data_IF_567416092582
#
_entry.id   IF_567416092582
#
_cell.length_a   1.000
_cell.length_b   1.000
_cell.length_c   1.000
_cell.angle_alpha   90.00
_cell.angle_beta   90.00
_cell.angle_gamma   90.00
#
_symmetry.space_group_name_H-M   'P 1'
#
loop_
_entity.id
_entity.type
_entity.pdbx_description
1 polymer ?
#
# COMPACT_ATOMS: atom_id res chain seq x y z
N UNK A 1 7.21 -6.95 -16.06
CA UNK A 1 6.10 -6.08 -15.22
C UNK A 1 6.29 -6.63 -14.08
N UNK A 2 7.07 -5.73 -12.93
CA UNK A 2 6.78 -6.17 -11.84
C UNK A 2 5.96 -5.95 -11.03
N UNK A 3 4.94 -6.63 -10.75
CA UNK A 3 3.79 -6.77 -9.75
C UNK A 3 3.72 -6.24 -8.18
N UNK A 4 2.88 -5.09 -7.53
CA UNK A 4 3.45 -4.55 -6.19
C UNK A 4 1.63 -4.55 -5.93
N UNK A 5 1.66 -5.00 -4.43
CA UNK A 5 -0.22 -4.76 -3.89
C UNK A 5 0.01 -3.83 -2.67
N UNK A 6 -0.53 -2.88 -2.73
CA UNK A 6 -0.97 -1.94 -1.92
C UNK A 6 -2.32 -2.36 -1.23
N UNK A 7 -2.27 -2.90 -0.01
CA UNK A 7 -3.34 -3.08 0.36
C UNK A 7 -3.43 -1.96 2.13
N UNK A 8 -4.62 -1.80 2.33
CA UNK A 8 -5.23 -0.88 3.82
C UNK A 8 -6.21 -2.20 4.96
N UNK A 9 -5.70 -2.60 5.88
CA UNK A 9 -6.53 -3.70 6.45
C UNK A 9 -7.32 -2.43 7.64
N UNK A 10 -8.59 -3.12 7.53
CA UNK A 10 -9.25 -1.95 8.17
C UNK A 10 -10.17 -2.77 9.78
N UNK A 11 -10.01 -3.91 10.06
CA UNK A 11 -9.63 -4.48 11.26
C UNK A 11 -9.00 -3.93 12.32
N UNK A 12 -9.84 -3.30 13.79
CA UNK A 12 -9.51 -2.65 14.23
C UNK A 12 -8.36 -3.31 15.80
N UNK A 13 -8.22 -4.80 15.21
CA UNK A 13 -7.45 -5.92 16.16
C UNK A 13 -6.37 -6.04 15.63
N UNK A 14 -5.96 -5.60 14.21
CA UNK A 14 -4.82 -5.86 13.27
C UNK A 14 -3.68 -4.96 14.19
N UNK A 15 -2.77 -5.36 14.30
CA UNK A 15 -1.76 -4.61 15.31
C UNK A 15 -0.39 -4.42 13.76
N UNK A 16 0.87 -3.83 14.56
CA UNK A 16 1.38 -3.49 13.08
C UNK A 16 2.66 -4.68 13.60
N UNK A 17 2.98 -5.21 12.57
CA UNK A 17 4.07 -6.01 12.24
C UNK A 17 5.43 -5.40 11.89
N UNK A 18 5.31 -3.99 11.27
CA UNK A 18 6.57 -3.44 10.98
C UNK A 18 6.42 -2.38 12.25
N UNK A 19 7.58 -2.75 13.29
CA UNK A 19 8.36 -1.85 14.29
C UNK A 19 9.50 -1.74 14.25
N UNK A 20 10.06 -0.98 15.74
CA UNK A 20 11.09 -0.22 15.68
C UNK A 20 12.55 -1.42 15.87
N UNK A 21 11.84 -2.51 16.59
CA UNK A 21 12.11 -3.81 16.58
C UNK A 21 12.02 -4.72 15.49
N UNK A 22 11.32 -4.86 14.47
CA UNK A 22 10.97 -5.69 13.67
C UNK A 22 11.33 -5.07 12.76
N UNK A 23 12.41 -4.62 11.88
CA UNK A 23 12.24 -3.44 10.99
C UNK A 23 11.90 -4.46 9.51
N UNK A 24 12.23 -5.48 9.40
CA UNK A 24 11.97 -7.26 8.54
C UNK A 24 10.86 -6.97 7.62
N UNK A 25 9.56 -6.22 8.51
CA UNK A 25 8.47 -5.82 8.49
C UNK A 25 8.10 -4.60 7.57
N UNK A 26 8.88 -3.64 7.75
CA UNK A 26 9.13 -2.10 7.23
C UNK A 26 9.68 -1.87 6.34
N UNK A 27 9.00 -1.17 5.11
CA UNK A 27 9.51 -0.97 3.78
C UNK A 27 10.70 0.31 4.03
N UNK A 28 12.00 0.54 2.92
CA UNK A 28 13.42 0.88 4.27
C UNK A 28 12.98 2.34 4.34
N UNK A 29 12.16 2.90 3.65
CA UNK A 29 11.51 4.44 3.95
C UNK A 29 10.44 4.82 4.02
N UNK A 30 9.73 5.96 4.47
CA UNK A 30 8.38 6.44 3.71
C UNK A 30 8.70 7.62 4.04
N UNK A 31 7.90 8.03 2.60
CA UNK A 31 7.69 9.36 2.19
C UNK A 31 6.59 10.19 2.83
N UNK A 32 7.06 11.38 3.76
CA UNK A 32 5.77 12.24 4.09
C UNK A 32 5.34 12.68 3.71
N UNK A 33 4.15 13.43 4.31
CA UNK A 33 3.50 14.76 3.34
C UNK A 33 3.96 15.22 2.84
N UNK A 34 5.22 16.12 3.37
CA UNK A 34 5.93 16.97 2.30
C UNK A 34 6.62 16.27 1.55
N UNK A 35 6.79 15.26 1.37
CA UNK A 35 7.50 14.78 0.19
C UNK A 35 9.20 14.20 1.00
N UNK A 36 9.20 14.41 2.23
CA UNK A 36 10.85 14.41 3.07
C UNK A 36 10.72 12.37 3.14
N UNK A 37 11.79 12.39 2.71
CA UNK A 37 12.01 10.47 3.22
C UNK A 37 13.04 10.25 4.36
N UNK A 38 12.13 9.27 5.30
CA UNK A 38 12.44 9.25 6.84
C UNK A 38 12.50 7.91 6.58
N UNK A 39 13.78 7.28 7.12
CA UNK A 39 14.23 6.30 6.87
C UNK A 39 14.14 5.30 7.88
N UNK A 40 13.58 3.78 7.83
CA UNK A 40 13.31 2.86 9.01
C UNK A 40 13.92 3.17 10.22
N UNK A 41 15.19 3.64 10.24
CA UNK A 41 16.34 3.11 11.51
C UNK A 41 16.01 4.76 12.03
N UNK A 42 14.99 5.73 11.68
CA UNK A 42 14.94 7.32 12.64
C UNK A 42 13.69 6.41 13.18
N UNK A 43 13.93 5.84 14.06
CA UNK A 43 12.49 5.23 15.15
C UNK A 43 11.85 6.53 15.50
N UNK A 44 12.50 7.80 15.86
CA UNK A 44 11.31 8.88 16.28
C UNK A 44 10.69 9.47 15.05
N UNK A 45 10.66 9.39 13.96
CA UNK A 45 10.28 9.84 12.90
C UNK A 45 10.02 8.85 11.94
N UNK A 46 10.02 7.53 12.25
CA UNK A 46 9.08 6.92 11.07
C UNK A 46 8.21 6.24 11.62
N UNK A 47 7.04 6.58 11.09
CA UNK A 47 5.65 6.46 11.36
C UNK A 47 5.24 4.42 11.43
N UNK A 48 6.11 3.96 12.39
CA UNK A 48 5.64 2.30 12.44
C UNK A 48 4.22 2.28 12.21
N UNK A 49 3.35 2.82 13.14
CA UNK A 49 2.03 2.81 13.42
C UNK A 49 1.38 2.85 12.13
N UNK A 50 1.61 2.97 10.95
CA UNK A 50 0.95 3.92 9.59
C UNK A 50 0.99 2.15 8.80
N UNK A 51 2.10 1.50 9.13
CA UNK A 51 2.06 -0.13 8.16
C UNK A 51 1.93 -1.09 8.91
N UNK A 52 1.57 -2.12 8.61
CA UNK A 52 1.41 -3.52 8.83
C UNK A 52 2.49 -4.32 8.39
N UNK A 53 2.72 -4.59 7.20
CA UNK A 53 3.32 -5.17 6.77
C UNK A 53 4.43 -4.90 5.51
N UNK A 54 5.56 -4.77 5.25
CA UNK A 54 6.45 -5.04 3.78
C UNK A 54 7.08 -6.41 3.33
N UNK A 55 6.45 -6.33 2.23
CA UNK A 55 7.75 -7.39 1.92
C UNK A 55 7.99 -7.48 0.80
N UNK A 56 9.22 -8.28 0.11
CA UNK A 56 10.02 -7.69 -1.10
C UNK A 56 9.72 -8.23 -1.86
N UNK A 57 10.07 -8.28 -3.10
CA UNK A 57 9.87 -9.19 -4.54
C UNK A 57 10.79 -9.88 -4.36
N UNK A 58 10.65 -11.67 -4.92
CA UNK A 58 11.65 -12.53 -5.09
C UNK A 58 13.03 -12.17 -6.15
N UNK A 59 12.20 -11.45 -7.03
CA UNK A 59 13.33 -11.45 -7.84
C UNK A 59 13.86 -9.85 -7.96
N UNK A 60 14.45 -9.20 -6.71
CA UNK A 60 14.85 -7.68 -6.61
C UNK A 60 16.49 -8.22 -6.35
N UNK A 61 17.21 -7.37 -7.00
CA UNK A 61 18.89 -7.82 -6.83
C UNK A 61 19.34 -6.96 -6.27
N UNK A 62 19.12 -6.16 -5.29
CA UNK A 62 19.43 -5.26 -4.59
C UNK A 62 18.61 -4.46 -2.97
N UNK A 63 18.25 -5.29 -2.70
CA UNK A 63 17.54 -5.32 -1.35
C UNK A 63 18.29 -4.97 0.00
N UNK A 64 17.77 -4.17 0.60
CA UNK A 64 18.22 -3.30 1.99
C UNK A 64 18.09 -4.30 2.85
N UNK A 65 18.56 -4.58 3.25
CA UNK A 65 18.91 -5.88 4.47
C UNK A 65 18.70 -4.71 6.34
N UNK A 66 17.61 -5.08 6.77
CA UNK A 66 16.86 -6.67 6.96
C UNK A 66 15.17 -6.38 5.80
N UNK A 67 15.48 -7.54 5.09
CA UNK A 67 13.91 -7.71 4.23
C UNK A 67 13.55 -8.99 4.44
N UNK A 68 12.36 -8.85 4.40
CA UNK A 68 11.77 -10.55 3.91
C UNK A 68 11.21 -10.40 2.35
N UNK A 69 10.92 -12.03 1.90
CA UNK A 69 10.89 -12.26 0.46
C UNK A 69 9.21 -12.43 0.98
N UNK A 70 8.16 -11.33 -0.04
CA UNK A 70 6.56 -12.49 -0.02
C UNK A 70 6.34 -14.00 0.01
N UNK A 71 5.64 -13.83 0.81
CA UNK A 71 5.36 -15.53 0.89
C UNK A 71 4.92 -16.43 -0.54
N UNK A 72 5.46 -17.36 -0.92
CA UNK A 72 5.32 -17.72 -2.18
C UNK A 72 4.46 -18.75 -2.23
N UNK A 73 3.76 -19.10 -1.25
CA UNK A 73 2.36 -19.68 -1.18
C UNK A 73 1.15 -18.66 -1.74
N UNK A 74 1.44 -17.59 -1.02
CA UNK A 74 0.59 -16.59 -1.37
C UNK A 74 1.19 -16.12 -2.54
N UNK A 75 2.25 -15.75 -3.18
CA UNK A 75 2.39 -14.76 -3.86
C UNK A 75 3.39 -15.76 -4.45
N UNK A 76 2.75 -16.02 -5.82
CA UNK A 76 3.66 -17.48 -6.61
C UNK A 76 4.77 -16.51 -7.59
N UNK A 77 4.11 -15.39 -7.80
CA UNK A 77 4.65 -14.19 -8.55
C UNK A 77 5.46 -13.48 -7.86
N UNK A 78 6.67 -12.75 -8.25
CA UNK A 78 7.88 -12.50 -7.71
C UNK A 78 7.06 -10.58 -7.22
N UNK A 79 6.07 -11.07 -6.29
CA UNK A 79 5.28 -9.88 -6.27
C UNK A 79 5.38 -8.99 -4.96
N UNK A 80 5.54 -7.68 -4.77
CA UNK A 80 5.97 -6.87 -3.53
C UNK A 80 4.57 -6.44 -3.16
N UNK A 81 4.95 -6.54 -1.61
CA UNK A 81 3.21 -6.43 -1.17
C UNK A 81 3.57 -4.58 -0.06
N UNK A 82 2.89 -4.14 0.25
CA UNK A 82 2.80 -2.92 1.09
C UNK A 82 1.42 -2.93 1.45
N UNK A 83 1.27 -3.50 2.70
CA UNK A 83 -0.08 -3.49 3.90
C UNK A 83 0.12 -2.49 4.84
N UNK A 84 -1.09 -1.29 4.57
CA UNK A 84 -0.72 -0.24 5.93
C UNK A 84 -1.96 -0.17 6.73
N UNK A 85 -1.90 0.30 7.62
CA UNK A 85 -3.28 0.45 8.79
C UNK A 85 -3.89 1.87 8.61
N UNK A 86 -5.18 1.76 9.20
CA UNK A 86 -5.44 3.18 9.45
C UNK A 86 -4.81 4.42 10.07
N UNK A 87 -4.56 5.13 9.36
CA UNK A 87 -3.28 6.32 10.22
C UNK A 87 -3.25 7.67 9.16
N UNK A 88 -3.03 8.66 10.23
CA UNK A 88 -2.96 10.27 10.09
C UNK A 88 -2.26 10.02 8.50
N UNK A 89 -1.13 10.01 8.39
CA UNK A 89 -0.68 9.65 7.52
C UNK A 89 -1.20 9.63 6.11
N UNK A 90 -2.14 8.95 6.06
CA UNK A 90 -3.49 8.77 4.54
C UNK A 90 -4.49 9.26 4.97
N UNK A 91 -4.63 9.55 5.71
CA UNK A 91 -5.99 10.49 5.90
C UNK A 91 -6.17 11.91 5.24
N UNK A 92 -4.89 12.23 4.71
CA UNK A 92 -5.18 13.48 3.84
C UNK A 92 -4.92 12.87 2.64
N UNK A 93 -5.17 11.57 2.28
CA UNK A 93 -5.90 11.03 1.18
C UNK A 93 -6.97 10.50 0.45
N UNK A 94 -7.88 10.70 1.92
CA UNK A 94 -9.03 10.37 2.30
C UNK A 94 -9.37 8.83 2.64
N UNK A 95 -8.07 8.10 3.07
CA UNK A 95 -7.81 6.75 3.56
C UNK A 95 -8.41 6.73 5.35
N UNK A 96 -9.00 5.83 6.20
CA UNK A 96 -9.54 5.34 7.33
C UNK A 96 -8.31 6.19 8.25
N UNK A 97 -8.87 7.08 8.96
CA UNK A 97 -7.34 7.70 9.82
C UNK A 97 -7.14 6.78 11.10
N UNK A 98 -8.50 6.38 12.00
CA UNK A 98 -8.33 5.31 13.01
C UNK A 98 -8.59 3.90 13.17
N UNK A 99 -8.18 3.26 13.40
CA UNK A 99 -8.62 1.85 14.09
C UNK A 99 -10.05 1.81 13.71
N UNK A 100 -11.27 1.11 13.39
CA UNK A 100 -11.96 0.87 13.75
C UNK A 100 -13.18 1.87 12.64
N UNK A 101 -11.90 2.61 11.69
CA UNK A 101 -13.09 3.63 11.40
C UNK A 101 -13.38 3.15 9.50
N UNK A 102 -15.15 2.75 9.25
CA UNK A 102 -15.37 1.62 8.35
C UNK A 102 -15.08 0.12 8.63
N UNK A 103 -14.87 -0.20 9.99
CA UNK A 103 -15.53 -1.58 10.00
C UNK A 103 -17.06 -2.23 10.36
N UNK A 104 -17.15 -3.11 11.17
CA UNK A 104 -18.57 -3.25 11.50
C UNK A 104 -19.24 -2.03 12.52
N UNK A 105 -20.48 -1.74 11.99
CA UNK A 105 -21.30 -0.49 12.84
C UNK A 105 -20.88 0.98 12.19
N UNK A 106 -20.18 0.79 11.15
CA UNK A 106 -19.64 2.07 11.44
C UNK A 106 -19.62 2.07 9.19
N UNK A 107 -21.20 2.07 8.70
CA UNK A 107 -20.64 2.51 7.68
C UNK A 107 -20.45 4.00 7.05
N UNK A 108 -19.53 4.00 6.26
CA UNK A 108 -19.09 4.99 5.51
C UNK A 108 -18.90 5.41 4.23
N UNK A 109 -18.92 6.52 3.29
CA UNK A 109 -18.55 6.87 2.03
C UNK A 109 -16.78 7.60 1.81
N UNK A 110 -16.00 6.52 1.50
CA UNK A 110 -14.70 7.42 1.04
C UNK A 110 -14.30 7.88 0.67
N UNK A 111 -13.69 8.96 -0.26
CA UNK A 111 -13.12 10.04 -1.05
C UNK A 111 -11.48 9.78 -1.13
N UNK A 112 -11.30 8.71 -2.11
CA UNK A 112 -9.91 8.08 -1.81
C UNK A 112 -8.95 9.12 -3.12
N UNK A 113 -8.12 9.51 -2.84
CA UNK A 113 -7.10 9.82 -3.82
C UNK A 113 -5.76 8.85 -3.76
N UNK A 114 -6.12 7.77 -4.22
CA UNK A 114 -5.60 6.81 -4.58
C UNK A 114 -3.89 7.12 -5.16
N UNK A 115 -3.62 8.13 -6.21
CA UNK A 115 -2.98 8.20 -7.16
C UNK A 115 -1.62 8.79 -6.15
N UNK A 116 -2.63 9.75 -5.32
CA UNK A 116 -1.66 10.49 -4.04
C UNK A 116 -0.56 9.42 -2.82
N UNK A 117 -1.69 8.19 -2.34
CA UNK A 117 -1.37 7.74 -1.61
C UNK A 117 -0.38 6.42 -2.18
N UNK A 118 -0.37 5.96 -3.68
CA UNK A 118 0.59 5.44 -4.48
C UNK A 118 1.91 5.96 -4.53
N UNK A 119 1.94 7.45 -4.48
CA UNK A 119 3.44 8.21 -5.35
C UNK A 119 4.52 8.13 -4.10
N UNK A 120 3.23 7.89 -3.22
CA UNK A 120 3.89 7.84 -1.05
C UNK A 120 4.17 6.88 -0.86
N UNK A 121 4.38 6.02 -1.02
CA UNK A 121 4.29 4.43 -0.78
C UNK A 121 5.36 3.78 -1.33
N UNK A 122 6.35 3.17 -0.47
CA UNK A 122 7.41 2.58 -1.17
C UNK A 122 7.10 1.27 -1.91
N UNK A 123 7.78 1.35 -3.31
CA UNK A 123 7.54 -0.04 -4.29
C UNK A 123 8.95 -0.34 -4.79
N UNK A 124 9.92 -1.00 -4.41
CA UNK A 124 11.10 -1.62 -5.00
C UNK A 124 11.55 -0.99 -6.61
N UNK A 125 12.11 -0.95 -6.41
CA UNK A 125 12.81 -0.55 -8.11
C UNK A 125 14.46 -0.90 -7.95
N UNK A 126 14.68 -1.88 -8.80
CA UNK A 126 16.35 -1.57 -8.66
C UNK A 126 17.28 -0.71 -9.02
N UNK A 127 18.20 -0.14 -8.34
CA UNK A 127 19.46 0.82 -8.39
C UNK A 127 19.91 0.95 -10.32
N UNK A 128 19.57 2.01 -10.77
CA UNK A 128 20.06 2.53 -12.34
C UNK A 128 19.14 2.16 -13.62
N UNK A 129 17.79 1.30 -13.04
CA UNK A 129 17.00 1.11 -13.58
C UNK A 129 15.84 2.33 -14.32
N UNK A 130 15.50 2.07 -15.44
CA UNK A 130 14.22 3.16 -16.04
C UNK A 130 13.34 3.64 -15.33
N UNK A 131 13.09 4.46 -14.09
CA UNK A 131 11.84 4.88 -13.48
C UNK A 131 10.74 4.03 -13.71
N UNK A 132 9.79 3.33 -13.20
CA UNK A 132 8.43 2.45 -13.06
C UNK A 132 7.80 3.47 -13.10
N UNK A 133 7.04 2.62 -14.41
CA UNK A 133 4.97 3.54 -14.54
C UNK A 133 4.26 2.43 -13.83
N UNK A 134 3.32 3.22 -12.64
CA UNK A 134 2.63 2.50 -12.32
C UNK A 134 1.50 3.20 -12.52
N UNK A 135 0.47 1.40 -13.18
CA UNK A 135 -0.20 1.66 -13.59
C UNK A 135 -1.31 0.67 -12.58
N UNK A 136 -2.80 1.47 -11.85
CA UNK A 136 -3.50 0.47 -11.17
C UNK A 136 -4.80 0.17 -11.86
N UNK A 137 -4.85 -1.18 -12.07
CA UNK A 137 -5.52 -2.17 -12.56
C UNK A 137 -6.76 -2.78 -12.12
N UNK A 138 -6.91 -2.74 -10.23
CA UNK A 138 -8.07 -3.73 -10.07
C UNK A 138 -8.02 -2.64 -8.73
N UNK A 139 -9.12 -2.86 -8.04
CA UNK A 139 -9.94 -2.67 -6.43
C UNK A 139 -9.90 -4.36 -5.90
N UNK A 140 -9.65 -4.07 -4.97
CA UNK A 140 -10.46 -5.37 -4.25
C UNK A 140 -10.67 -5.25 -2.93
N UNK A 141 -11.56 -5.70 -2.50
CA UNK A 141 -12.41 -5.93 -1.22
C UNK A 141 -13.07 -7.29 -0.89
N UNK A 142 -11.86 -7.75 0.03
CA UNK A 142 -12.51 -9.01 0.92
C UNK A 142 -12.02 -9.20 2.37
N UNK A 143 -11.94 -10.35 2.64
CA UNK A 143 -11.18 -10.80 3.42
C UNK A 143 -10.02 -11.80 3.56
N UNK A 144 -8.60 -11.52 3.77
CA UNK A 144 -7.56 -12.25 4.22
C UNK A 144 -7.34 -13.32 5.06
N UNK A 145 -7.38 -14.38 4.75
CA UNK A 145 -7.32 -15.58 5.39
C UNK A 145 -6.20 -16.33 5.67
N UNK A 146 -5.27 -16.13 6.42
CA UNK A 146 -3.84 -16.36 7.17
C UNK A 146 -3.97 -18.10 7.12
N UNK A 147 -2.66 -18.72 6.86
CA UNK A 147 -2.25 -19.89 6.72
C UNK A 147 -2.52 -20.30 8.56
N UNK A 148 -3.59 -21.42 8.04
CA UNK A 148 -3.48 -21.87 9.87
C UNK A 148 -3.71 -23.26 10.02
N UNK A 149 -3.53 -23.68 10.91
CA UNK A 149 -3.73 -25.88 10.71
C UNK A 149 -4.67 -26.17 11.48
N UNK A 150 -5.89 -24.96 11.35
CA UNK A 150 -6.93 -25.31 11.68
C UNK A 150 -8.10 -24.62 10.57
N UNK A 151 -9.11 -25.20 10.62
CA UNK A 151 -10.47 -24.86 9.71
C UNK A 151 -10.69 -23.21 10.47
N UNK A 152 -10.17 -22.20 8.97
CA UNK A 152 -10.64 -21.01 9.81
C UNK A 152 -12.45 -20.85 8.13
N UNK A 153 -13.13 -19.50 9.19
CA UNK A 153 -14.59 -19.45 8.70
C UNK A 153 -14.44 -18.06 8.72
N UNK A 154 -15.07 -17.24 7.59
CA UNK A 154 -15.45 -15.76 7.15
C UNK A 154 -16.28 -15.76 6.77
N UNK A 155 -17.02 -14.62 7.74
CA UNK A 155 -18.63 -14.21 6.77
C UNK A 155 -18.48 -12.96 7.08
N UNK A 156 -19.04 -12.42 5.58
CA UNK A 156 -18.91 -10.79 5.50
C UNK A 156 -19.83 -10.61 4.66
N UNK A 157 -20.14 -9.14 4.54
CA UNK A 157 -21.31 -8.56 3.52
C UNK A 157 -20.25 -7.17 3.08
N UNK A 158 -20.67 -6.57 1.82
CA UNK A 158 -20.38 -5.47 1.25
C UNK A 158 -21.34 -5.18 0.76
N UNK A 159 -22.27 -4.19 0.88
CA UNK A 159 -23.40 -3.48 0.33
C UNK A 159 -23.17 -2.30 -0.29
N UNK A 160 -23.54 -1.51 -1.35
CA UNK A 160 -23.84 -0.32 -1.67
C UNK A 160 -22.93 0.59 -2.27
N UNK A 161 -21.82 -0.82 -2.86
CA UNK A 161 -20.16 -0.52 -2.89
C UNK A 161 -20.43 -0.29 -4.57
N UNK A 162 -19.55 1.47 -4.50
CA UNK A 162 -19.69 2.46 -6.18
C UNK A 162 -18.56 2.75 -5.64
N UNK A 163 -17.67 2.46 -7.16
CA UNK A 163 -16.73 3.10 -7.36
C UNK A 163 -16.31 4.34 -8.51
N UNK A 164 -16.41 5.73 -8.06
CA UNK A 164 -16.92 6.95 -8.90
C UNK A 164 -15.76 7.18 -9.04
N UNK A 165 -15.23 7.55 -10.83
CA UNK A 165 -14.34 7.85 -11.09
C UNK A 165 -14.47 9.19 -11.43
N UNK A 166 -13.71 10.28 -11.08
CA UNK A 166 -14.12 11.55 -11.31
C UNK A 166 -14.00 11.97 -13.26
N UNK A 167 -14.93 12.65 -13.81
CA UNK A 167 -14.77 12.69 -15.39
C UNK A 167 -13.81 13.66 -15.53
N UNK A 168 -12.36 13.37 -15.83
CA UNK A 168 -11.71 14.48 -16.40
C UNK A 168 -12.14 15.48 -16.55
N UNK A 169 -12.12 16.90 -15.55
CA UNK A 169 -12.08 17.74 -16.02
C UNK A 169 -11.19 18.26 -16.84
N UNK A 170 -11.12 18.67 -18.00
CA UNK A 170 -10.68 18.64 -19.48
C UNK A 170 -9.35 19.57 -19.42
N UNK A 171 -7.94 18.70 -18.90
CA UNK A 171 -7.16 19.81 -18.79
C UNK A 171 -6.71 19.89 -20.23
N UNK A 172 -6.78 21.43 -20.89
CA UNK A 172 -6.62 21.76 -21.87
C UNK A 172 -5.40 21.51 -22.60
N UNK A 173 -5.39 21.08 -24.11
CA UNK A 173 -4.39 20.58 -24.49
C UNK A 173 -3.49 21.62 -25.03
N UNK A 174 -2.43 21.29 -23.98
CA UNK A 174 -0.93 22.14 -24.70
C UNK A 174 0.24 21.52 -24.11
N UNK A 175 0.16 19.91 -24.94
CA UNK A 175 1.77 19.99 -25.33
C UNK A 175 1.53 18.76 -26.11
N UNK A 176 1.76 19.21 -27.26
CA UNK A 176 1.55 18.55 -28.93
C UNK A 176 2.68 17.91 -28.83
N UNK A 177 2.66 16.40 -28.62
CA UNK A 177 3.74 15.80 -29.28
C UNK A 177 3.89 15.90 -30.53
N UNK A 178 4.79 16.54 -31.27
CA UNK A 178 5.32 16.49 -32.31
C UNK A 178 6.04 15.45 -33.04
N UNK A 179 5.11 15.14 -33.61
CA UNK A 179 5.97 13.64 -34.39
C UNK A 179 6.27 14.52 -35.52
N UNK A 180 8.28 14.33 -35.55
CA UNK A 180 8.66 14.68 -36.71
C UNK A 180 9.64 13.67 -36.88
N UNK A 181 9.33 13.17 -38.20
CA UNK A 181 9.46 11.92 -39.51
C UNK A 181 10.92 11.41 -39.16
#
# INVERSE_FOLDING_TARGET
MQQGYSEMIINPETTSWCRHDNLVSCPPYHTSISGEIIHRNETSRFPYSAYHLYCSPGNAEHLEKPFDICDPYSNPQAQELVQILPHLEWSVHGYPEKQGDGWFGDSRTWELDVGALSSRLYFYQDPGTKPAKRVWTSINVGTEIYVSNRQETAEWTVSDFDVLVPQNTTRSPREVCSNTT
#
